data_IF_450119751214
#
_entry.id   IF_450119751214
#
_cell.length_a   1.000
_cell.length_b   1.000
_cell.length_c   1.000
_cell.angle_alpha   90.00
_cell.angle_beta   90.00
_cell.angle_gamma   90.00
#
_symmetry.space_group_name_H-M   'P 1'
#
loop_
_entity.id
_entity.type
_entity.pdbx_description
1 polymer ?
#
# COMPACT_ATOMS: atom_id res chain seq x y z
N UNK A 1 -25.40 2.87 -19.04
CA UNK A 1 -25.58 3.35 -18.28
C UNK A 1 -25.07 5.02 -17.98
N UNK A 2 -24.51 5.74 -18.82
CA UNK A 2 -24.22 7.03 -19.14
C UNK A 2 -23.57 7.62 -18.22
N UNK A 3 -23.05 7.01 -17.04
CA UNK A 3 -22.51 8.12 -15.72
C UNK A 3 -20.72 8.09 -16.58
N UNK A 4 -20.05 9.37 -15.78
CA UNK A 4 -18.90 9.79 -16.15
C UNK A 4 -18.29 8.74 -15.34
N UNK A 5 -17.18 8.27 -15.91
CA UNK A 5 -15.88 7.47 -15.57
C UNK A 5 -14.84 8.86 -14.76
N UNK A 6 -14.40 8.17 -13.34
CA UNK A 6 -13.79 8.98 -12.67
C UNK A 6 -12.52 8.13 -11.87
N UNK A 7 -11.22 8.58 -12.24
CA UNK A 7 -10.35 7.86 -11.24
C UNK A 7 -10.18 8.85 -10.32
N UNK A 8 -10.70 8.15 -8.90
CA UNK A 8 -10.83 8.75 -7.72
C UNK A 8 -10.03 9.55 -7.00
N UNK A 9 -8.37 8.89 -7.58
CA UNK A 9 -7.19 8.89 -7.09
C UNK A 9 -6.35 9.39 -7.76
N UNK A 10 -7.14 10.45 -9.29
CA UNK A 10 -6.28 10.90 -10.01
C UNK A 10 -5.62 10.05 -10.74
N UNK A 11 -5.48 10.47 -11.99
CA UNK A 11 -4.81 9.99 -13.45
C UNK A 11 -3.62 8.93 -13.00
N UNK A 12 -2.40 9.81 -11.95
CA UNK A 12 -1.15 9.34 -11.24
C UNK A 12 -1.32 8.35 -10.00
N UNK A 13 -2.47 8.17 -9.52
CA UNK A 13 -2.82 7.17 -8.36
C UNK A 13 -2.06 8.40 -7.35
N UNK A 14 -1.84 9.63 -7.04
CA UNK A 14 -1.12 9.99 -6.17
C UNK A 14 -2.30 11.09 -5.36
N UNK A 15 -3.63 10.89 -5.55
CA UNK A 15 -4.27 12.60 -5.37
C UNK A 15 -5.47 11.72 -4.41
N UNK A 16 -4.78 12.40 -3.22
CA UNK A 16 -5.79 11.19 -1.70
C UNK A 16 -5.62 12.50 -0.38
N UNK A 17 -6.30 12.25 0.44
CA UNK A 17 -6.21 12.68 1.78
C UNK A 17 -5.87 11.70 2.51
N UNK A 18 -4.68 12.30 3.76
CA UNK A 18 -4.68 11.06 5.24
C UNK A 18 -5.45 11.27 6.25
N UNK A 19 -5.79 9.92 6.18
CA UNK A 19 -6.61 9.98 7.34
C UNK A 19 -5.96 9.08 8.53
N UNK A 20 -6.40 9.75 9.91
CA UNK A 20 -5.63 8.43 11.13
C UNK A 20 -6.57 7.51 11.57
N UNK A 21 -5.79 6.69 11.58
CA UNK A 21 -6.30 5.95 12.29
C UNK A 21 -6.25 5.30 13.95
N UNK A 22 -7.36 5.42 14.65
CA UNK A 22 -7.54 5.35 16.25
C UNK A 22 -7.22 4.22 16.71
N UNK A 23 -6.98 2.92 15.84
CA UNK A 23 -6.09 1.75 16.68
C UNK A 23 -6.09 1.24 15.40
N UNK A 24 -4.41 0.76 14.69
CA UNK A 24 -4.10 -0.24 13.75
C UNK A 24 -2.91 -0.29 13.87
N UNK A 25 -2.34 -1.88 14.74
CA UNK A 25 -0.94 -1.96 14.94
C UNK A 25 -0.36 -1.47 13.49
N UNK A 26 -0.15 -1.64 12.69
CA UNK A 26 0.43 -1.59 11.32
C UNK A 26 0.86 -0.35 10.68
N UNK A 27 -0.61 0.43 10.90
CA UNK A 27 -0.30 2.06 10.13
C UNK A 27 -1.07 3.40 10.63
N UNK A 28 -0.44 3.91 11.26
CA UNK A 28 -0.75 5.30 11.53
C UNK A 28 -1.76 5.96 11.23
N UNK A 29 -1.44 5.77 9.75
CA UNK A 29 -2.73 7.05 8.91
C UNK A 29 -2.74 6.03 7.03
N UNK A 30 -3.75 6.23 6.87
CA UNK A 30 -4.23 5.75 5.26
C UNK A 30 -4.66 6.98 4.58
N UNK A 31 -3.86 6.61 2.86
CA UNK A 31 -4.32 7.66 2.01
C UNK A 31 -5.40 7.57 1.05
N UNK A 32 -6.61 8.00 1.25
CA UNK A 32 -8.23 7.75 0.90
C UNK A 32 -7.77 8.53 -0.73
N UNK A 33 -8.26 8.36 -1.32
CA UNK A 33 -8.56 8.72 -2.95
C UNK A 33 -9.39 9.80 -2.73
N UNK A 34 -8.89 11.19 -3.50
CA UNK A 34 -9.59 12.34 -3.15
C UNK A 34 -11.50 12.15 -2.96
N UNK A 35 -11.70 11.94 -4.57
CA UNK A 35 -13.06 12.01 -4.63
C UNK A 35 -13.71 10.98 -4.09
N UNK A 36 -13.29 10.29 -3.80
CA UNK A 36 -13.86 9.18 -2.14
C UNK A 36 -14.10 9.57 -1.39
N UNK A 37 -12.96 10.42 -0.85
CA UNK A 37 -12.89 11.46 0.65
C UNK A 37 -14.20 12.10 0.79
N UNK A 38 -14.29 12.84 -0.74
CA UNK A 38 -14.96 14.11 -0.84
C UNK A 38 -16.81 13.97 -1.07
N UNK A 39 -16.92 12.53 -1.07
CA UNK A 39 -18.13 11.84 -1.46
C UNK A 39 -18.77 11.88 -0.54
N UNK A 40 -20.62 12.21 -0.48
CA UNK A 40 -21.55 12.20 0.71
C UNK A 40 -21.97 11.00 1.13
N UNK A 41 -21.87 10.23 -0.06
CA UNK A 41 -22.50 8.70 -0.37
C UNK A 41 -21.45 7.44 -1.23
N UNK A 42 -21.28 6.23 -0.67
CA UNK A 42 -20.35 5.43 -1.33
C UNK A 42 -21.19 4.04 -1.94
N UNK A 43 -21.52 3.49 -3.20
CA UNK A 43 -22.16 2.95 -3.08
C UNK A 43 -21.52 1.42 -3.82
N UNK A 44 -20.82 0.44 -3.56
CA UNK A 44 -19.98 -0.35 -3.76
C UNK A 44 -20.45 -2.01 -4.35
N UNK A 45 -20.55 -1.73 -5.85
CA UNK A 45 -21.27 -3.14 -6.52
C UNK A 45 -19.83 -4.38 -6.29
N UNK A 46 -19.80 -5.22 -6.11
CA UNK A 46 -19.13 -6.43 -6.22
C UNK A 46 -19.63 -7.85 -6.31
N UNK A 47 -18.85 -8.44 -7.04
CA UNK A 47 -19.25 -9.93 -6.90
C UNK A 47 -17.97 -10.53 -5.50
N UNK A 48 -18.69 -11.96 -5.42
CA UNK A 48 -17.84 -12.74 -4.43
C UNK A 48 -16.61 -13.19 -5.05
N UNK A 49 -15.47 -12.90 -4.62
CA UNK A 49 -14.28 -13.43 -5.27
C UNK A 49 -13.40 -13.79 -4.30
N UNK A 50 -13.14 -15.40 -4.18
CA UNK A 50 -11.97 -16.16 -3.92
C UNK A 50 -10.64 -15.95 -3.90
N UNK A 51 -9.88 -15.42 -2.67
CA UNK A 51 -8.51 -15.56 -2.76
C UNK A 51 -7.71 -15.97 -1.72
N UNK A 52 -6.78 -16.99 -2.33
CA UNK A 52 -5.65 -17.87 -1.26
C UNK A 52 -5.36 -16.95 -0.17
N UNK A 53 -4.80 -15.99 -0.15
CA UNK A 53 -4.76 -15.51 1.15
C UNK A 53 -5.51 -14.69 1.95
N UNK A 54 -6.58 -14.31 1.68
CA UNK A 54 -7.42 -13.48 2.16
C UNK A 54 -8.98 -14.16 2.19
N UNK A 55 -9.44 -15.25 1.99
CA UNK A 55 -10.89 -15.93 2.15
C UNK A 55 -11.22 -15.32 1.01
N UNK A 56 -13.10 -14.88 1.94
CA UNK A 56 -13.89 -14.45 0.51
C UNK A 56 -13.63 -12.67 1.43
N UNK A 57 -13.32 -12.42 -0.25
CA UNK A 57 -13.46 -11.19 -0.70
C UNK A 57 -14.02 -10.67 -1.71
N UNK A 58 -15.25 -9.62 -0.93
CA UNK A 58 -16.28 -8.42 -1.87
C UNK A 58 -16.29 -7.53 -1.69
N UNK A 59 -17.49 -6.66 -1.58
CA UNK A 59 -17.12 -5.26 -1.53
C UNK A 59 -16.59 -4.57 -0.45
N UNK A 60 -16.26 -5.21 0.79
CA UNK A 60 -14.89 -4.87 1.57
C UNK A 60 -14.00 -5.18 1.45
N UNK A 61 -12.94 -5.47 0.04
CA UNK A 61 -11.93 -5.46 -0.16
C UNK A 61 -11.77 -4.17 -1.59
N UNK A 62 -12.72 -4.04 -1.99
CA UNK A 62 -13.11 -2.74 -2.75
C UNK A 62 -13.22 -1.83 -2.31
N UNK A 63 -13.79 -1.51 -1.16
CA UNK A 63 -13.59 -0.48 -0.53
C UNK A 63 -12.69 -0.60 1.06
N UNK A 64 -12.17 -1.47 1.34
CA UNK A 64 -11.00 -1.41 2.51
C UNK A 64 -9.34 -0.87 1.60
N UNK A 65 -9.22 -1.42 0.16
CA UNK A 65 -8.18 -1.30 -0.30
C UNK A 65 -8.21 -0.50 -1.65
N UNK A 66 -9.38 -0.55 -2.69
CA UNK A 66 -9.91 -0.09 -3.79
C UNK A 66 -10.20 1.47 -3.70
N UNK A 67 -10.47 1.75 -2.07
CA UNK A 67 -10.96 3.12 -2.21
C UNK A 67 -9.49 3.93 -1.78
N UNK A 68 -8.35 3.15 -1.70
CA UNK A 68 -6.83 4.25 -1.43
C UNK A 68 -6.55 4.56 -2.41
N UNK A 69 -5.22 5.29 -2.41
CA UNK A 69 -4.61 5.70 -3.14
C UNK A 69 -3.67 4.54 -3.59
N UNK A 70 -2.51 5.03 -4.49
CA UNK A 70 -1.36 4.01 -5.11
C UNK A 70 -0.48 3.68 -3.74
N UNK A 71 -0.29 4.62 -3.22
CA UNK A 71 0.69 4.15 -2.39
C UNK A 71 0.22 4.05 -0.88
N UNK A 72 -0.71 4.05 -0.56
CA UNK A 72 -1.32 3.01 0.90
C UNK A 72 -1.87 1.82 -0.20
N UNK A 73 -1.85 1.28 -1.12
CA UNK A 73 -2.16 0.22 -1.64
C UNK A 73 -0.65 -0.67 -1.55
N UNK A 74 0.12 0.50 -1.70
CA UNK A 74 1.81 -0.45 -1.72
C UNK A 74 1.44 -0.71 -0.32
N UNK A 75 1.58 -0.01 0.40
CA UNK A 75 2.19 0.07 2.21
C UNK A 75 1.23 -1.14 2.38
N UNK A 76 -0.14 -1.42 2.13
CA UNK A 76 -0.69 -2.71 2.76
C UNK A 76 -0.02 -3.84 2.37
N UNK A 77 0.31 -3.91 1.04
CA UNK A 77 0.97 -5.18 0.88
C UNK A 77 2.91 -5.39 1.16
N UNK A 78 3.52 -4.21 1.85
CA UNK A 78 4.74 -4.25 2.12
C UNK A 78 5.28 -4.44 3.29
N UNK A 79 4.29 -3.67 4.08
CA UNK A 79 4.28 -3.48 5.94
C UNK A 79 4.56 -5.24 6.41
N UNK A 80 5.26 -6.22 5.94
CA UNK A 80 5.79 -7.45 6.62
C UNK A 80 6.94 -7.81 5.35
N UNK A 81 6.89 -7.55 4.83
CA UNK A 81 7.58 -7.79 3.25
C UNK A 81 8.83 -6.79 3.41
N UNK A 82 9.48 -6.78 4.52
CA UNK A 82 11.06 -5.28 3.76
C UNK A 82 11.85 -6.65 2.45
N UNK A 83 12.00 -5.54 1.31
CA UNK A 83 12.52 -6.14 0.34
C UNK A 83 13.97 -7.10 0.63
N UNK A 84 14.55 -8.43 0.13
CA UNK A 84 15.24 -9.00 0.02
C UNK A 84 16.03 -8.52 -1.13
N UNK A 85 17.79 -7.98 -0.82
CA UNK A 85 18.68 -7.70 -1.44
C UNK A 85 19.61 -8.54 -1.72
N UNK A 86 19.76 -8.44 -3.03
CA UNK A 86 20.38 -9.56 -3.53
C UNK A 86 21.95 -8.65 -4.19
N UNK A 87 23.15 -8.90 -3.63
CA UNK A 87 23.94 -7.75 -3.88
C UNK A 87 24.67 -8.53 -5.19
N UNK A 88 25.32 -9.52 -5.70
CA UNK A 88 25.73 -10.48 -6.87
C UNK A 88 24.78 -9.82 -7.97
N UNK A 89 23.63 -9.48 -8.19
CA UNK A 89 22.62 -9.08 -8.92
C UNK A 89 22.35 -7.55 -9.11
N UNK A 90 23.25 -6.76 -8.20
CA UNK A 90 23.09 -5.64 -8.00
C UNK A 90 23.85 -5.02 -9.13
N UNK A 91 23.45 -3.73 -10.31
CA UNK A 91 24.74 -3.61 -10.72
C UNK A 91 24.53 -2.38 -10.32
N UNK A 92 24.97 -1.66 -9.47
CA UNK A 92 25.17 -0.33 -8.48
C UNK A 92 24.56 0.79 -9.60
N UNK A 93 23.42 1.02 -9.86
CA UNK A 93 22.36 1.79 -10.63
C UNK A 93 22.09 2.83 -9.87
N UNK A 94 22.25 3.23 -8.88
CA UNK A 94 22.13 3.97 -7.43
C UNK A 94 20.13 4.34 -7.34
N UNK A 95 18.87 3.65 -8.82
CA UNK A 95 17.39 4.24 -8.44
C UNK A 95 17.09 4.18 -7.09
N UNK A 96 17.69 2.92 -6.38
CA UNK A 96 17.00 2.67 -4.83
C UNK A 96 17.22 3.41 -4.61
N UNK A 97 18.70 4.10 -4.09
CA UNK A 97 18.85 4.97 -3.64
C UNK A 97 18.17 6.49 -3.23
N UNK A 98 17.59 6.66 -4.77
CA UNK A 98 17.59 8.26 -5.22
C UNK A 98 15.72 8.40 -4.77
N UNK A 99 15.42 6.80 -4.68
CA UNK A 99 13.71 6.90 -4.44
C UNK A 99 13.63 6.22 -3.23
N UNK A 100 14.18 6.01 -2.44
CA UNK A 100 13.99 5.51 -1.14
C UNK A 100 13.88 6.66 -0.31
N UNK A 101 12.30 6.47 0.42
CA UNK A 101 12.02 7.84 1.45
C UNK A 101 12.31 7.87 2.58
N UNK A 102 12.89 6.50 2.71
CA UNK A 102 13.30 5.74 4.55
C UNK A 102 14.89 6.07 4.53
N UNK A 103 15.67 6.73 3.61
CA UNK A 103 16.67 6.38 3.09
C UNK A 103 17.31 4.69 3.74
N UNK A 104 17.18 3.87 3.05
CA UNK A 104 17.18 2.82 3.92
C UNK A 104 18.01 1.94 3.16
N UNK A 105 18.45 2.52 1.41
CA UNK A 105 19.34 2.23 0.45
C UNK A 105 19.99 3.29 0.63
N UNK A 106 21.52 2.99 0.95
CA UNK A 106 22.45 4.04 0.94
C UNK A 106 24.07 3.62 0.04
N UNK A 107 24.70 4.43 -0.72
CA UNK A 107 26.19 4.01 -0.88
C UNK A 107 27.49 4.42 -0.24
N UNK A 108 27.92 3.29 -0.07
CA UNK A 108 29.36 3.82 0.75
C UNK A 108 30.12 2.29 -0.46
N UNK A 109 31.54 2.91 -0.21
CA UNK A 109 32.78 2.11 -1.01
C UNK A 109 32.37 1.90 -2.39
N UNK A 110 31.32 2.83 -3.32
CA UNK A 110 30.81 2.00 -4.36
C UNK A 110 29.92 1.18 -4.62
N UNK A 111 29.35 0.98 -3.20
CA UNK A 111 28.47 -0.44 -3.34
C UNK A 111 27.31 0.36 -2.40
N UNK A 112 26.15 -0.11 -2.92
CA UNK A 112 25.08 0.14 -2.66
C UNK A 112 24.48 -0.98 -1.22
N UNK A 113 24.05 -0.63 0.02
CA UNK A 113 23.93 -1.30 0.99
C UNK A 113 22.30 -0.96 1.32
N UNK A 114 22.06 -2.17 1.94
CA UNK A 114 20.79 -1.72 2.49
C UNK A 114 20.55 -2.08 4.04
N UNK A 115 19.76 -1.11 5.16
CA UNK A 115 19.54 -0.93 6.38
C UNK A 115 18.06 -1.22 6.45
N UNK A 116 17.77 -2.50 6.89
CA UNK A 116 16.49 -2.83 6.93
C UNK A 116 15.74 -2.33 8.16
N UNK A 117 16.33 -1.57 8.88
CA UNK A 117 15.80 -1.14 10.27
C UNK A 117 15.41 0.18 9.88
N UNK A 118 15.93 1.26 8.76
CA UNK A 118 15.11 2.34 8.06
C UNK A 118 13.94 2.27 7.26
N UNK A 119 13.78 0.78 6.83
CA UNK A 119 12.95 0.37 5.84
C UNK A 119 11.35 0.30 6.60
N UNK A 120 10.90 1.58 5.53
CA UNK A 120 9.13 1.72 5.70
C UNK A 120 8.15 0.65 4.61
N UNK A 121 9.10 -0.53 3.99
CA UNK A 121 8.19 -0.82 3.66
C UNK A 121 7.61 -0.15 2.35
N UNK A 122 7.89 0.81 1.41
CA UNK A 122 7.01 1.73 0.37
C UNK A 122 7.02 0.47 -0.50
N UNK A 123 8.05 -0.53 -0.61
CA UNK A 123 8.42 -1.08 -1.81
C UNK A 123 8.91 -0.14 -3.18
N UNK A 124 8.89 1.12 -3.39
CA UNK A 124 9.53 1.33 -4.49
C UNK A 124 10.85 1.40 -5.19
N UNK A 125 11.82 1.02 -4.80
CA UNK A 125 13.07 -0.11 -4.49
C UNK A 125 12.63 -1.25 -5.98
N UNK A 126 11.68 -1.75 -5.49
CA UNK A 126 11.38 -2.93 -5.87
C UNK A 126 11.06 -2.53 -7.42
N UNK A 127 10.07 -1.92 -7.77
CA UNK A 127 9.24 -1.68 -8.69
C UNK A 127 10.47 -0.59 -9.86
N UNK A 128 11.84 -0.17 -9.60
CA UNK A 128 12.74 0.44 -10.28
C UNK A 128 13.80 0.15 -10.11
N UNK A 129 14.00 -1.04 -9.80
CA UNK A 129 15.27 -2.07 -9.85
C UNK A 129 15.38 -2.65 -11.46
N UNK A 130 16.16 -2.11 -12.27
CA UNK A 130 16.07 -2.97 -13.81
C UNK A 130 16.83 -4.23 -13.44
N UNK A 131 17.59 -5.14 -12.68
CA UNK A 131 18.75 -5.96 -12.73
C UNK A 131 17.69 -6.63 -11.90
N UNK A 132 16.63 -6.30 -10.92
CA UNK A 132 15.66 -7.37 -9.98
C UNK A 132 16.30 -8.23 -9.19
N UNK A 133 17.43 -7.03 -8.61
CA UNK A 133 18.30 -7.64 -7.36
C UNK A 133 17.41 -7.33 -5.98
N UNK A 134 16.38 -6.38 -6.11
CA UNK A 134 15.39 -6.32 -4.92
C UNK A 134 14.21 -6.38 -5.33
N UNK A 135 13.83 -8.23 -4.32
CA UNK A 135 12.92 -8.84 -4.11
C UNK A 135 11.72 -8.40 -3.39
N UNK A 136 10.34 -8.87 -3.81
CA UNK A 136 9.39 -9.25 -2.58
C UNK A 136 9.95 -10.95 -1.31
N UNK A 137 10.31 -11.07 -0.51
CA UNK A 137 10.47 -12.37 -0.03
C UNK A 137 8.80 -12.58 0.25
N UNK A 138 8.42 -13.34 -0.67
CA UNK A 138 7.08 -13.45 -0.92
C UNK A 138 6.08 -14.93 0.26
N UNK A 139 7.95 -15.14 0.59
CA UNK A 139 7.83 -16.55 2.02
C UNK A 139 7.46 -15.89 3.23
N UNK A 140 7.45 -14.92 3.56
CA UNK A 140 7.59 -14.20 4.70
C UNK A 140 6.24 -13.06 4.81
N UNK A 141 5.35 -13.20 3.84
CA UNK A 141 3.63 -12.12 3.53
C UNK A 141 3.13 -13.70 3.59
N UNK A 142 3.07 -14.25 5.26
CA UNK A 142 1.71 -14.92 5.88
C UNK A 142 0.40 -14.43 5.31
N UNK A 143 -0.59 -14.94 4.80
CA UNK A 143 -2.03 -15.04 4.28
C UNK A 143 -2.48 -14.40 5.56
N UNK A 144 -2.41 -14.77 6.74
CA UNK A 144 -2.45 -14.26 7.92
C UNK A 144 -2.92 -13.08 8.68
N UNK A 145 -1.63 -12.01 8.42
CA UNK A 145 -1.43 -10.83 8.22
C UNK A 145 -2.32 -9.68 7.04
N UNK A 146 -2.75 -10.68 6.03
CA UNK A 146 -3.43 -9.66 5.11
C UNK A 146 -4.74 -9.94 5.64
N UNK A 147 -5.16 -11.01 5.94
CA UNK A 147 -6.56 -11.14 6.72
C UNK A 147 -6.79 -10.09 8.07
N UNK A 148 -5.76 -10.06 8.77
CA UNK A 148 -5.89 -9.26 9.53
C UNK A 148 -5.96 -7.77 9.22
N UNK A 149 -5.23 -7.73 8.27
CA UNK A 149 -5.09 -6.05 8.17
C UNK A 149 -6.48 -5.99 7.33
N UNK A 150 -6.89 -6.64 6.55
CA UNK A 150 -8.59 -6.06 5.93
C UNK A 150 -9.06 -6.16 6.90
N UNK A 151 -9.30 -6.95 7.40
CA UNK A 151 -10.69 -7.19 8.87
C UNK A 151 -10.66 -6.00 9.63
N UNK A 152 -9.25 -5.44 10.19
CA UNK A 152 -9.12 -4.39 11.03
C UNK A 152 -8.88 -3.17 10.66
N UNK A 153 -8.81 -2.77 9.01
CA UNK A 153 -8.79 -1.31 8.02
C UNK A 153 -10.11 -1.33 8.40
N UNK A 154 -11.27 -2.11 7.68
CA UNK A 154 -12.63 -2.57 7.79
C UNK A 154 -13.27 -1.53 8.62
N UNK A 155 -12.46 -2.21 9.86
CA UNK A 155 -13.15 -1.40 11.57
C UNK A 155 -12.90 -0.28 11.67
N UNK A 156 -11.63 0.48 11.33
CA UNK A 156 -10.91 1.92 11.86
C UNK A 156 -11.44 2.93 10.66
N UNK A 157 -11.10 2.54 9.82
CA UNK A 157 -10.50 3.29 8.75
C UNK A 157 -12.56 3.97 8.11
N UNK A 158 -13.34 2.68 8.04
CA UNK A 158 -14.40 2.84 7.67
C UNK A 158 -15.47 3.99 8.57
N UNK A 159 -15.16 3.63 9.96
CA UNK A 159 -15.71 4.49 11.29
C UNK A 159 -14.44 5.44 11.01
N UNK A 160 -14.06 6.16 10.51
CA UNK A 160 -13.12 7.68 10.52
C UNK A 160 -13.84 8.13 9.44
N UNK A 161 -14.14 7.67 7.70
CA UNK A 161 -14.87 7.85 7.10
C UNK A 161 -16.15 8.12 7.17
N UNK A 162 -17.16 7.06 8.04
CA UNK A 162 -18.81 7.44 8.54
C UNK A 162 -18.65 8.38 9.50
N UNK A 163 -17.27 8.80 10.32
CA UNK A 163 -17.95 10.25 10.85
C UNK A 163 -17.79 11.59 10.64
N UNK A 164 -16.92 11.12 9.22
CA UNK A 164 -16.54 12.41 8.04
C UNK A 164 -18.23 12.95 7.74
N UNK A 165 -18.71 11.74 7.36
CA UNK A 165 -20.05 11.91 6.88
C UNK A 165 -20.94 12.03 7.25
N UNK A 166 -21.02 11.53 8.52
CA UNK A 166 -22.06 12.17 9.37
C UNK A 166 -22.27 13.65 10.05
N UNK A 167 -20.99 14.44 9.67
CA UNK A 167 -20.51 15.54 10.02
C UNK A 167 -21.37 16.59 9.27
#
# INVERSE_FOLDING_TARGET
MGCPILIADGLHGTNGQWVELESFHKFRRVKIAQSIYEADFLISLAHLTFHPDAGFAGSLKNVAMGCTTKETKLAMHSSEAKPSYNEEKCTQCLRCVKICPGEAFYEKDSQIHYQAEKCIGCGECIAVCPSGAITVPWASVFAWDVQRGLNFMEGTWLKSLLRHWRG
#
